data_IF_021579911487
#
_entry.id   IF_021579911487
#
_cell.length_a   1.000
_cell.length_b   1.000
_cell.length_c   1.000
_cell.angle_alpha   90.00
_cell.angle_beta   90.00
_cell.angle_gamma   90.00
#
_symmetry.space_group_name_H-M   'P 1'
#
loop_
_entity.id
_entity.type
_entity.pdbx_description
1 polymer ?
#
# COMPACT_ATOMS: atom_id res chain seq x y z
N UNK A 1 -2.61 0.16 32.87
CA UNK A 1 -2.18 1.30 31.99
C UNK A 1 -2.65 1.49 30.60
N UNK A 2 -3.42 2.25 30.47
CA UNK A 2 -3.55 3.06 29.23
C UNK A 2 -2.73 3.07 27.83
N UNK A 3 -2.27 1.64 27.24
CA UNK A 3 -0.94 1.87 26.48
C UNK A 3 -1.03 2.97 25.50
N UNK A 4 -0.19 2.93 25.19
CA UNK A 4 0.37 4.92 24.46
C UNK A 4 -0.37 4.41 22.70
N UNK A 5 -0.75 2.98 22.48
CA UNK A 5 -1.20 2.66 21.44
C UNK A 5 -2.77 3.39 21.26
N UNK A 6 -3.69 3.61 22.19
CA UNK A 6 -4.92 3.98 22.01
C UNK A 6 -4.95 5.39 22.11
N UNK A 7 -4.45 6.43 23.01
CA UNK A 7 -3.83 7.84 22.45
C UNK A 7 -3.75 8.43 21.60
N UNK A 8 -2.99 7.82 20.62
CA UNK A 8 -2.51 7.94 19.07
C UNK A 8 -3.76 7.78 18.06
N UNK A 9 -4.34 6.42 18.37
CA UNK A 9 -5.17 6.26 17.93
C UNK A 9 -6.16 6.95 17.78
N UNK A 10 -7.04 7.53 18.89
CA UNK A 10 -8.18 8.71 18.88
C UNK A 10 -7.66 9.82 18.40
N UNK A 11 -6.37 10.18 18.31
CA UNK A 11 -6.28 10.99 17.46
C UNK A 11 -5.98 11.05 15.90
N UNK A 12 -5.86 9.85 15.84
CA UNK A 12 -6.18 9.68 13.79
C UNK A 12 -7.67 9.63 13.89
N UNK A 13 -8.72 9.42 14.59
CA UNK A 13 -9.95 9.22 14.74
C UNK A 13 -10.58 10.70 14.14
N UNK A 14 -10.11 11.84 14.83
CA UNK A 14 -9.87 13.02 14.26
C UNK A 14 -9.61 13.44 13.31
N UNK A 15 -9.10 13.15 12.11
CA UNK A 15 -8.81 13.21 10.79
C UNK A 15 -8.97 12.13 9.72
N UNK A 16 -9.89 11.76 9.75
CA UNK A 16 -10.19 10.91 8.70
C UNK A 16 -9.43 10.10 7.44
N UNK A 17 -9.02 11.17 7.20
CA UNK A 17 -7.53 10.78 5.79
C UNK A 17 -6.60 10.42 6.76
N UNK A 18 -6.04 10.31 7.72
CA UNK A 18 -5.39 9.79 8.39
C UNK A 18 -5.72 8.40 8.86
N UNK A 19 -7.02 7.75 9.06
CA UNK A 19 -7.58 6.72 9.04
C UNK A 19 -7.11 6.13 8.01
N UNK A 20 -7.84 6.24 7.32
CA UNK A 20 -7.45 5.68 5.82
C UNK A 20 -6.15 5.17 5.19
N UNK A 21 -5.18 5.92 5.26
CA UNK A 21 -3.64 5.71 5.34
C UNK A 21 -2.84 4.97 6.79
N UNK A 22 -3.54 5.07 7.46
CA UNK A 22 -3.32 4.19 8.64
C UNK A 22 -4.02 2.46 8.50
N UNK A 23 -4.90 2.43 8.06
CA UNK A 23 -5.54 1.36 8.21
C UNK A 23 -4.85 0.67 6.85
N UNK A 24 -4.57 1.41 5.47
CA UNK A 24 -3.91 0.65 4.55
C UNK A 24 -2.57 0.39 4.87
N UNK A 25 -1.66 1.13 5.77
CA UNK A 25 -0.72 0.64 6.10
C UNK A 25 -0.44 -0.69 7.22
N UNK A 26 -1.96 -0.70 7.73
CA UNK A 26 -1.89 -1.78 8.63
C UNK A 26 -2.47 -3.16 8.24
N UNK A 27 -2.61 -3.11 6.56
CA UNK A 27 -3.26 -3.89 5.63
C UNK A 27 -2.69 -4.83 4.95
N UNK A 28 -1.37 -3.93 4.46
CA UNK A 28 0.42 -3.54 3.82
C UNK A 28 -0.73 -3.67 2.28
N UNK A 29 -1.91 -2.62 2.17
CA UNK A 29 -1.96 -2.31 0.30
C UNK A 29 -1.85 -0.51 0.49
N UNK A 30 -2.48 -0.31 -0.83
CA UNK A 30 -2.50 0.98 -0.96
C UNK A 30 -3.58 1.82 -0.83
N UNK A 31 -3.70 3.22 -0.50
CA UNK A 31 -5.09 3.28 -0.25
C UNK A 31 -5.89 3.29 -1.26
N UNK A 32 -5.12 3.28 -2.30
CA UNK A 32 -5.90 3.29 -3.44
C UNK A 32 -6.88 1.90 -3.91
N UNK A 33 -5.91 0.76 -3.39
CA UNK A 33 -6.45 -0.69 -3.31
C UNK A 33 -7.33 -0.68 -2.00
N UNK A 34 -7.29 0.05 -1.31
CA UNK A 34 -8.16 -0.09 -0.16
C UNK A 34 -9.93 0.64 -0.47
N UNK A 35 -9.62 1.58 -1.44
CA UNK A 35 -11.26 2.22 -2.19
C UNK A 35 -11.29 0.64 -2.86
N UNK A 36 -10.75 0.22 -3.65
CA UNK A 36 -11.57 -0.59 -4.53
C UNK A 36 -12.04 -1.69 -3.66
N UNK A 37 -11.87 -2.36 -2.78
CA UNK A 37 -12.00 -3.14 -1.79
C UNK A 37 -13.16 -2.73 -1.20
N UNK A 38 -13.03 -1.18 -0.38
CA UNK A 38 -14.21 -0.64 0.07
C UNK A 38 -15.39 -0.48 -0.48
N UNK A 39 -15.31 -0.18 -2.04
CA UNK A 39 -16.47 0.03 -2.61
C UNK A 39 -16.88 -1.62 -2.89
N UNK A 40 -16.45 -2.27 -3.36
CA UNK A 40 -16.85 -4.12 -3.41
C UNK A 40 -17.37 -4.70 -2.18
N UNK A 41 -17.09 -4.64 -0.98
CA UNK A 41 -17.65 -4.71 0.20
C UNK A 41 -19.01 -3.49 0.58
N UNK A 42 -18.80 -2.37 0.23
CA UNK A 42 -20.25 -1.67 0.01
C UNK A 42 -21.28 -1.71 -0.99
N UNK A 43 -20.78 -1.64 -2.15
CA UNK A 43 -21.88 -2.24 -3.08
C UNK A 43 -21.98 -4.05 -3.61
N UNK A 44 -20.85 -4.43 -3.43
CA UNK A 44 -21.02 -5.88 -3.53
C UNK A 44 -20.62 -6.09 -5.13
N UNK A 45 -20.19 -5.17 -5.80
CA UNK A 45 -20.02 -5.65 -7.28
C UNK A 45 -18.22 -4.53 -7.51
N UNK A 46 -17.41 -4.95 -8.66
CA UNK A 46 -16.61 -4.08 -8.56
C UNK A 46 -16.72 -2.83 -9.39
N UNK A 47 -15.98 -1.97 -9.03
CA UNK A 47 -15.89 -1.09 -9.78
C UNK A 47 -14.81 -0.91 -10.56
N UNK A 48 -15.07 -0.09 -11.81
CA UNK A 48 -14.40 0.02 -13.02
C UNK A 48 -13.12 0.60 -12.54
N UNK A 49 -11.84 0.30 -13.06
CA UNK A 49 -10.50 0.98 -13.09
C UNK A 49 -10.83 2.86 -13.60
N UNK A 50 -11.36 3.16 -14.49
CA UNK A 50 -11.59 4.56 -14.76
C UNK A 50 -12.45 5.50 -13.73
N UNK A 51 -13.40 4.71 -13.23
CA UNK A 51 -14.56 5.12 -12.22
C UNK A 51 -13.64 5.59 -10.52
N UNK A 52 -12.54 4.47 -10.65
CA UNK A 52 -11.96 4.86 -9.14
C UNK A 52 -11.06 5.67 -9.94
N UNK A 53 -10.43 5.94 -10.06
CA UNK A 53 -9.52 6.64 -10.77
C UNK A 53 -10.01 8.12 -10.16
N UNK A 54 -11.24 8.22 -10.93
CA UNK A 54 -11.71 9.48 -10.95
C UNK A 54 -11.97 9.64 -9.55
N UNK A 55 -12.63 9.22 -8.75
CA UNK A 55 -13.02 8.96 -7.03
C UNK A 55 -11.91 9.64 -6.49
N UNK A 56 -10.66 8.52 -6.74
CA UNK A 56 -9.02 8.62 -6.09
C UNK A 56 -8.84 9.83 -6.14
N UNK A 57 -8.28 10.44 -7.21
CA UNK A 57 -8.21 11.68 -7.60
C UNK A 57 -8.70 12.98 -6.89
N UNK A 58 -10.26 13.06 -6.92
CA UNK A 58 -11.18 13.75 -6.12
C UNK A 58 -10.57 13.77 -4.23
N UNK A 59 -10.32 12.93 -4.22
CA UNK A 59 -9.95 12.64 -2.69
C UNK A 59 -8.55 13.46 -2.28
N UNK A 60 -7.56 13.06 -3.12
CA UNK A 60 -6.45 13.68 -3.44
C UNK A 60 -6.57 15.42 -3.28
N UNK A 61 -7.21 15.89 -4.14
CA UNK A 61 -7.76 17.05 -4.48
C UNK A 61 -8.01 17.61 -3.07
N UNK A 62 -9.23 17.42 -2.68
CA UNK A 62 -10.37 17.58 -1.72
C UNK A 62 -9.55 16.91 -0.32
N UNK A 63 -9.32 16.33 -0.31
CA UNK A 63 -8.80 15.82 1.35
C UNK A 63 -10.23 15.07 1.79
N UNK A 64 -10.99 14.86 1.62
CA UNK A 64 -11.86 14.35 1.47
C UNK A 64 -12.84 12.70 1.08
N UNK A 65 -12.65 12.00 2.14
CA UNK A 65 -13.07 10.41 1.54
C UNK A 65 -14.31 10.68 1.26
N UNK A 66 -15.42 9.75 0.33
CA UNK A 66 -16.36 9.18 0.63
C UNK A 66 -16.68 8.66 1.63
N UNK A 67 -17.68 8.54 1.67
CA UNK A 67 -18.77 8.32 2.99
C UNK A 67 -18.38 6.09 3.30
N UNK A 68 -18.09 5.69 2.36
CA UNK A 68 -18.19 4.28 2.13
C UNK A 68 -16.61 3.28 2.56
N UNK A 69 -15.94 4.82 2.34
CA UNK A 69 -14.08 4.64 2.26
C UNK A 69 -14.00 4.79 4.03
N UNK A 70 -14.88 5.84 4.44
CA UNK A 70 -14.49 6.22 6.04
C UNK A 70 -15.46 4.88 6.73
N UNK A 71 -16.59 4.40 6.35
CA UNK A 71 -17.32 3.09 7.16
C UNK A 71 -16.28 2.40 7.15
N UNK A 72 -16.02 1.92 5.91
CA UNK A 72 -14.93 0.65 5.37
C UNK A 72 -13.75 1.02 6.57
N UNK A 73 -13.03 1.92 6.71
CA UNK A 73 -11.80 2.05 7.30
C UNK A 73 -11.96 1.85 8.79
N UNK A 74 -13.50 2.67 9.44
CA UNK A 74 -13.66 2.89 11.05
C UNK A 74 -13.88 1.47 11.30
N UNK A 75 -14.42 0.44 10.25
CA UNK A 75 -15.02 -1.34 10.89
C UNK A 75 -14.21 -1.68 10.65
N UNK A 76 -12.50 -1.54 10.09
CA UNK A 76 -11.26 -2.05 9.89
C UNK A 76 -10.77 -2.01 11.18
N UNK A 77 -10.51 -0.50 11.51
CA UNK A 77 -9.95 -0.64 12.60
C UNK A 77 -10.72 -0.78 14.08
N UNK A 78 -11.97 -0.89 13.98
CA UNK A 78 -12.60 -1.45 15.26
C UNK A 78 -12.13 -3.27 15.43
N UNK A 79 -12.23 -3.98 13.93
CA UNK A 79 -11.49 -4.84 13.99
C UNK A 79 -10.30 -4.94 14.60
N UNK A 80 -9.27 -3.96 14.02
CA UNK A 80 -8.11 -4.05 14.55
C UNK A 80 -7.66 -4.05 16.24
N UNK A 81 -8.77 -3.31 16.44
CA UNK A 81 -8.64 -2.47 18.08
C UNK A 81 -8.79 -4.13 18.89
N UNK A 82 -9.93 -5.09 18.36
CA UNK A 82 -10.50 -5.99 18.88
C UNK A 82 -8.96 -7.72 18.40
N UNK A 83 -7.93 -6.90 17.76
CA UNK A 83 -6.96 -8.20 17.77
C UNK A 83 -8.05 -9.16 16.30
N UNK A 84 -8.82 -9.00 15.79
CA UNK A 84 -9.49 -9.89 15.01
C UNK A 84 -9.13 -9.41 13.19
N UNK A 85 -8.68 -8.45 13.57
CA UNK A 85 -8.48 -7.94 11.76
C UNK A 85 -7.54 -9.12 11.13
N UNK A 86 -8.09 -9.81 10.32
CA UNK A 86 -7.83 -10.92 9.26
C UNK A 86 -7.80 -10.47 7.74
N UNK A 87 -6.88 -10.22 7.16
CA UNK A 87 -6.58 -9.64 5.71
C UNK A 87 -7.32 -10.56 4.28
N UNK A 88 -7.53 -11.78 4.98
CA UNK A 88 -8.63 -12.70 4.20
C UNK A 88 -9.47 -12.71 3.78
N UNK A 89 -10.05 -11.79 5.20
CA UNK A 89 -11.53 -11.69 4.91
C UNK A 89 -12.28 -10.33 3.80
N UNK A 90 -11.08 -9.43 3.48
CA UNK A 90 -10.73 -8.51 2.81
C UNK A 90 -10.87 -9.08 1.36
N UNK A 91 -9.93 -10.43 1.46
CA UNK A 91 -9.67 -10.95 -0.31
C UNK A 91 -7.80 -10.48 -0.46
N UNK A 92 -7.63 -10.00 0.37
CA UNK A 92 -5.79 -9.07 0.13
C UNK A 92 -5.24 -10.47 0.37
N UNK A 93 -4.57 -10.23 -0.72
CA UNK A 93 -3.28 -11.42 -1.35
C UNK A 93 -1.97 -10.20 -1.02
N UNK A 94 -1.30 -10.63 0.39
CA UNK A 94 -0.25 -9.93 1.34
C UNK A 94 0.82 -10.51 -0.05
N UNK A 95 1.38 -9.32 -0.14
CA UNK A 95 2.89 -9.63 -1.40
C UNK A 95 3.38 -10.12 0.14
N UNK A 96 3.75 -11.15 0.28
CA UNK A 96 4.77 -11.43 0.75
C UNK A 96 5.91 -11.61 0.40
N UNK A 97 6.89 -10.38 1.14
CA UNK A 97 8.19 -10.07 0.68
C UNK A 97 9.20 -11.86 1.19
N UNK A 98 9.61 -12.55 0.27
CA UNK A 98 10.11 -13.37 0.55
C UNK A 98 11.60 -13.35 0.54
N UNK A 99 12.36 -13.48 1.66
CA UNK A 99 13.84 -12.88 1.78
C UNK A 99 14.80 -13.57 0.50
N UNK A 100 13.96 -14.72 -0.16
CA UNK A 100 14.33 -15.23 -1.23
C UNK A 100 14.57 -14.50 -2.65
N UNK A 101 13.67 -13.70 -2.73
CA UNK A 101 13.40 -12.45 -3.84
C UNK A 101 14.00 -11.63 -3.79
N UNK A 102 14.33 -11.06 -2.39
CA UNK A 102 15.17 -10.02 -2.09
C UNK A 102 16.63 -10.42 -2.37
N UNK A 103 16.77 -11.71 -2.44
CA UNK A 103 18.48 -11.77 -2.24
C UNK A 103 18.19 -11.93 -4.12
N UNK A 104 17.52 -12.84 -5.11
CA UNK A 104 17.69 -12.59 -5.97
C UNK A 104 17.83 -11.16 -7.10
N UNK A 105 16.71 -10.69 -6.54
CA UNK A 105 16.97 -9.26 -6.73
C UNK A 105 18.25 -8.34 -7.00
N UNK A 106 19.14 -8.70 -5.87
CA UNK A 106 20.45 -8.40 -5.36
C UNK A 106 21.44 -8.94 -6.24
N UNK A 107 21.47 -9.86 -6.82
CA UNK A 107 22.24 -11.26 -7.57
C UNK A 107 22.25 -10.38 -9.10
N UNK A 108 20.98 -10.08 -9.61
CA UNK A 108 20.34 -9.49 -10.74
C UNK A 108 21.34 -7.99 -11.02
N UNK A 109 21.02 -6.91 -9.87
CA UNK A 109 21.65 -5.77 -9.97
C UNK A 109 23.21 -5.67 -9.75
N UNK A 110 23.90 -6.84 -9.15
CA UNK A 110 25.51 -6.63 -8.66
C UNK A 110 26.02 -7.81 -10.10
N UNK A 111 25.05 -8.53 -10.71
CA UNK A 111 25.78 -8.81 -12.43
C UNK A 111 25.49 -7.74 -13.49
N UNK A 112 24.11 -7.07 -13.64
CA UNK A 112 24.25 -5.73 -14.17
C UNK A 112 25.49 -4.62 -13.90
N UNK A 113 25.90 -4.19 -12.90
CA UNK A 113 27.07 -3.82 -12.50
C UNK A 113 28.14 -3.92 -13.08
N UNK A 114 28.37 -5.42 -12.81
CA UNK A 114 29.67 -5.47 -13.28
C UNK A 114 29.80 -5.46 -14.92
N UNK A 115 28.59 -6.31 -15.29
CA UNK A 115 28.77 -5.74 -16.71
C UNK A 115 28.87 -4.95 -17.92
N UNK A 116 28.42 -3.79 -16.76
CA UNK A 116 28.42 -2.36 -17.43
C UNK A 116 29.66 -2.10 -16.97
N UNK A 117 30.62 -2.21 -16.12
CA UNK A 117 31.70 -1.99 -16.16
C UNK A 117 33.05 -2.46 -17.33
N UNK A 118 32.98 -4.06 -17.13
CA UNK A 118 33.74 -4.42 -17.95
C UNK A 118 33.18 -3.97 -19.42
N UNK A 119 32.13 -3.31 -19.52
CA UNK A 119 31.71 -2.98 -21.06
C UNK A 119 32.19 -1.57 -21.19
N UNK A 120 32.43 -0.73 -20.31
CA UNK A 120 33.27 0.61 -20.02
C UNK A 120 34.64 0.27 -20.41
N UNK A 121 35.00 -0.53 -19.52
CA UNK A 121 36.94 -0.69 -19.60
C UNK A 121 36.57 -1.18 -21.01
N UNK A 122 36.23 -2.45 -22.03
CA UNK A 122 36.43 -2.48 -23.32
C UNK A 122 36.00 -1.27 -23.56
N UNK A 123 35.13 -0.79 -24.21
CA UNK A 123 35.08 0.88 -24.56
C UNK A 123 36.18 1.67 -24.51
N UNK A 124 36.99 1.82 -23.48
CA UNK A 124 38.09 2.99 -22.79
C UNK A 124 38.90 2.07 -23.72
N UNK A 125 39.49 1.01 -23.75
CA UNK A 125 40.34 0.23 -24.27
C UNK A 125 40.25 0.35 -26.08
N UNK A 126 39.22 0.31 -26.79
CA UNK A 126 39.54 0.29 -28.14
C UNK A 126 39.01 1.69 -28.48
N UNK A 127 39.22 2.70 -27.73
CA UNK A 127 39.09 4.12 -27.48
C UNK A 127 40.55 4.92 -27.82
N UNK A 128 41.38 4.29 -27.51
CA UNK A 128 42.82 4.73 -27.04
C UNK A 128 43.59 4.06 -28.06
N UNK A 129 42.92 3.63 -28.96
CA UNK A 129 43.50 2.53 -30.33
C UNK A 129 42.96 3.54 -31.40
#
# INVERSE_FOLDING_TARGET
MPTISACKLDFLVDDETKLIGFIAAVLQISEYELFRIAYLKWFDHAISDKRLDTLFKEYLETGEAPFWVNDFARKAHEKFKAGELNYRDYGIRRRVCNRRTKIKGWIIITLLLIFLSAYSYVISRYASY
#
